data_IF_187008097180
#
_entry.id   IF_187008097180
#
_cell.length_a   1.000
_cell.length_b   1.000
_cell.length_c   1.000
_cell.angle_alpha   90.00
_cell.angle_beta   90.00
_cell.angle_gamma   90.00
#
_symmetry.space_group_name_H-M   'P 1'
#
loop_
_entity.id
_entity.type
_entity.pdbx_description
1 polymer ?
#
# COMPACT_ATOMS: atom_id res chain seq x y z
N UNK A 1 -1.34 12.79 -9.89
CA UNK A 1 -2.63 13.04 -8.55
C UNK A 1 -4.07 12.76 -9.32
N UNK A 2 -5.05 12.70 -9.92
CA UNK A 2 -5.92 12.11 -10.06
C UNK A 2 -6.11 10.78 -10.23
N UNK A 3 -4.69 10.26 -10.35
CA UNK A 3 -4.63 8.75 -10.53
C UNK A 3 -4.90 7.96 -8.84
N UNK A 4 -4.03 8.64 -8.14
CA UNK A 4 -4.48 8.35 -6.62
C UNK A 4 -5.60 8.16 -6.36
N UNK A 5 -6.19 9.41 -6.59
CA UNK A 5 -7.89 9.56 -6.38
C UNK A 5 -8.70 8.48 -6.34
N UNK A 6 -8.96 8.45 -7.86
CA UNK A 6 -9.20 6.93 -8.81
C UNK A 6 -9.18 5.77 -8.07
N UNK A 7 -7.78 5.72 -7.88
CA UNK A 7 -7.68 4.54 -7.18
C UNK A 7 -8.08 4.21 -5.52
N UNK A 8 -8.08 5.30 -4.36
CA UNK A 8 -8.39 5.12 -3.86
C UNK A 8 -10.21 5.36 -3.38
N UNK A 9 -10.98 5.84 -4.40
CA UNK A 9 -12.71 5.65 -4.59
C UNK A 9 -12.66 4.29 -5.02
N UNK A 10 -11.99 3.73 -5.74
CA UNK A 10 -11.96 2.44 -6.47
C UNK A 10 -11.96 1.30 -5.34
N UNK A 11 -10.81 1.11 -4.29
CA UNK A 11 -10.53 0.64 -2.61
C UNK A 11 -11.41 0.43 -2.23
N UNK A 12 -12.45 2.04 -2.03
CA UNK A 12 -13.58 2.13 -1.06
C UNK A 12 -14.72 1.34 -1.41
N UNK A 13 -14.78 1.33 -2.92
CA UNK A 13 -16.58 1.09 -3.59
C UNK A 13 -16.10 -0.58 -3.10
N UNK A 14 -14.73 -1.13 -3.41
CA UNK A 14 -14.97 -2.58 -3.55
C UNK A 14 -15.41 -3.48 -2.09
N UNK A 15 -15.25 -2.47 -1.37
CA UNK A 15 -16.23 -3.51 0.25
C UNK A 15 -17.38 -3.43 -0.23
N UNK A 16 -18.05 -2.01 -0.73
CA UNK A 16 -19.55 -1.68 0.02
C UNK A 16 -19.92 -0.40 -1.16
N UNK A 17 -20.92 -0.36 -1.38
CA UNK A 17 -21.52 0.97 -1.86
C UNK A 17 -21.35 2.41 -0.86
N UNK A 18 -21.09 3.39 -1.41
CA UNK A 18 -20.63 3.96 -0.14
C UNK A 18 -21.46 5.66 -0.49
N UNK A 19 -21.89 6.84 0.30
CA UNK A 19 -22.23 7.52 -0.29
C UNK A 19 -21.13 8.79 -0.64
N UNK A 20 -21.51 9.73 -1.77
CA UNK A 20 -20.33 11.11 -1.62
C UNK A 20 -19.72 11.19 -0.61
N UNK A 21 -20.32 11.52 0.83
CA UNK A 21 -19.95 12.62 1.80
C UNK A 21 -19.23 11.45 1.96
N UNK A 22 -19.68 10.07 2.66
CA UNK A 22 -18.51 8.85 2.89
C UNK A 22 -17.26 8.86 2.20
N UNK A 23 -17.05 8.90 1.13
CA UNK A 23 -16.37 8.65 -0.28
C UNK A 23 -15.24 10.47 0.12
N UNK A 24 -15.77 11.38 0.07
CA UNK A 24 -15.15 12.60 0.21
C UNK A 24 -14.44 12.60 1.57
N UNK A 25 -14.87 11.93 2.91
CA UNK A 25 -14.03 12.14 4.00
C UNK A 25 -13.21 11.19 3.99
N UNK A 26 -12.97 9.92 3.37
CA UNK A 26 -11.76 9.07 2.98
C UNK A 26 -10.62 9.77 2.16
N UNK A 27 -11.42 10.94 1.18
CA UNK A 27 -10.21 11.13 0.69
C UNK A 27 -9.26 12.59 0.74
N UNK A 28 -7.55 12.31 0.71
CA UNK A 28 -6.46 13.53 0.61
C UNK A 28 -6.79 14.27 -0.68
N UNK A 29 -7.48 14.45 -1.16
CA UNK A 29 -8.14 15.43 -1.93
C UNK A 29 -8.92 16.38 -1.52
N UNK A 30 -8.20 17.78 -2.07
CA UNK A 30 -9.68 18.88 -2.37
C UNK A 30 -10.77 18.53 -2.62
N UNK A 31 -11.97 19.47 -2.45
CA UNK A 31 -13.44 19.21 -2.62
C UNK A 31 -13.16 19.04 -4.15
N UNK A 32 -12.91 20.24 -4.96
CA UNK A 32 -13.28 20.50 -6.62
C UNK A 32 -12.45 19.09 -7.27
N UNK A 33 -11.33 18.56 -6.52
CA UNK A 33 -10.09 17.51 -7.43
C UNK A 33 -11.31 15.93 -6.90
N UNK A 34 -11.70 15.92 -5.88
CA UNK A 34 -12.63 14.57 -5.64
C UNK A 34 -13.71 14.70 -6.54
N UNK A 35 -14.62 15.88 -6.42
CA UNK A 35 -15.59 15.59 -7.57
C UNK A 35 -15.46 15.98 -8.94
N UNK A 36 -13.84 16.19 -9.48
CA UNK A 36 -13.55 15.61 -10.79
C UNK A 36 -13.31 14.62 -10.89
N UNK A 37 -12.72 13.58 -10.37
CA UNK A 37 -12.48 12.79 -10.61
C UNK A 37 -13.73 12.01 -10.68
N UNK A 38 -14.50 12.29 -9.50
CA UNK A 38 -16.08 11.27 -9.65
C UNK A 38 -16.70 11.25 -10.76
N UNK A 39 -16.65 12.81 -11.32
CA UNK A 39 -17.21 12.97 -12.89
C UNK A 39 -16.84 12.13 -13.91
N UNK A 40 -15.11 12.44 -13.92
CA UNK A 40 -14.76 11.23 -14.90
C UNK A 40 -14.73 10.00 -14.62
N UNK A 41 -14.36 9.41 -13.67
CA UNK A 41 -14.65 7.53 -13.18
C UNK A 41 -16.66 7.12 -13.86
N UNK A 42 -17.58 8.72 -13.86
CA UNK A 42 -18.99 8.57 -13.90
C UNK A 42 -18.86 8.35 -15.67
N UNK A 43 -18.40 9.78 -16.19
CA UNK A 43 -18.05 9.14 -17.40
C UNK A 43 -17.76 8.27 -18.08
N UNK A 44 -16.90 7.68 -17.32
CA UNK A 44 -15.68 6.64 -17.75
C UNK A 44 -16.64 5.47 -18.14
N UNK A 45 -17.72 5.40 -17.57
CA UNK A 45 -18.57 4.01 -17.03
C UNK A 45 -17.83 3.36 -16.00
N UNK A 46 -17.01 3.55 -14.88
CA UNK A 46 -16.44 2.93 -14.37
C UNK A 46 -17.25 3.06 -12.71
N UNK A 47 -18.07 3.75 -12.51
CA UNK A 47 -18.92 3.98 -11.32
C UNK A 47 -20.62 4.30 -11.99
N UNK A 48 -21.47 4.08 -10.88
CA UNK A 48 -23.05 4.51 -10.95
C UNK A 48 -23.26 5.86 -9.63
N UNK A 49 -23.95 6.90 -9.61
CA UNK A 49 -24.17 7.76 -8.63
C UNK A 49 -26.08 7.60 -8.90
N UNK A 50 -26.55 7.01 -8.02
CA UNK A 50 -27.73 7.38 -7.79
C UNK A 50 -28.11 7.73 -6.42
N UNK A 51 -29.20 8.69 -6.26
CA UNK A 51 -29.62 9.46 -5.13
C UNK A 51 -28.50 9.87 -3.97
N UNK A 52 -26.64 9.68 -4.50
CA UNK A 52 -26.20 10.18 -3.73
C UNK A 52 -24.95 9.21 -3.40
N UNK A 53 -25.40 7.90 -3.75
CA UNK A 53 -25.04 6.45 -3.23
C UNK A 53 -23.81 6.45 -4.92
N UNK A 54 -22.45 5.98 -4.78
CA UNK A 54 -21.78 5.48 -5.19
C UNK A 54 -21.96 3.92 -5.96
N UNK A 55 -21.69 3.36 -7.01
CA UNK A 55 -21.38 1.96 -7.09
C UNK A 55 -20.69 1.71 -8.01
N UNK A 56 -19.57 1.09 -7.53
CA UNK A 56 -18.70 0.23 -8.68
C UNK A 56 -19.54 -0.50 -9.87
N UNK A 57 -19.63 -0.14 -11.61
CA UNK A 57 -19.90 -0.42 -12.63
C UNK A 57 -18.73 -1.77 -12.88
N UNK A 58 -19.49 -2.83 -13.02
CA UNK A 58 -18.15 -4.15 -13.74
C UNK A 58 -17.14 -4.18 -12.92
N UNK A 59 -16.33 -5.52 -13.25
CA UNK A 59 -15.04 -6.48 -12.27
C UNK A 59 -13.69 -5.74 -12.50
N UNK A 60 -13.90 -4.15 -12.34
CA UNK A 60 -12.66 -3.55 -11.71
C UNK A 60 -12.33 -3.69 -10.63
N UNK A 61 -12.85 -4.17 -9.84
CA UNK A 61 -12.76 -5.22 -8.41
C UNK A 61 -11.51 -6.24 -8.99
N UNK A 62 -11.28 -6.84 -10.03
CA UNK A 62 -10.31 -8.25 -9.84
C UNK A 62 -9.29 -8.43 -9.35
N UNK A 63 -8.73 -6.65 -9.47
CA UNK A 63 -7.08 -6.64 -8.71
C UNK A 63 -7.39 -6.08 -7.11
N UNK A 64 -8.47 -6.05 -6.77
CA UNK A 64 -8.88 -5.13 -5.22
C UNK A 64 -9.27 -6.14 -4.25
N UNK A 65 -10.31 -7.20 -5.04
CA UNK A 65 -11.19 -7.74 -4.38
C UNK A 65 -10.73 -9.00 -3.28
N UNK A 66 -9.60 -9.09 -4.11
CA UNK A 66 -8.68 -10.56 -3.03
C UNK A 66 -8.03 -9.88 -1.40
N UNK A 67 -8.24 -8.71 -1.25
CA UNK A 67 -7.51 -8.28 0.43
C UNK A 67 -8.27 -7.19 0.32
N UNK A 68 -9.05 -7.61 1.11
CA UNK A 68 -9.97 -6.37 2.41
C UNK A 68 -8.91 -6.26 3.44
N UNK A 69 -7.85 -5.12 3.53
CA UNK A 69 -7.35 -4.78 4.80
C UNK A 69 -8.32 -3.85 5.48
N UNK A 70 -8.32 -3.77 6.55
CA UNK A 70 -8.84 -3.01 7.52
C UNK A 70 -7.80 -2.30 8.30
N UNK A 71 -7.45 -0.93 7.45
CA UNK A 71 -5.98 -0.20 7.93
C UNK A 71 -6.28 0.40 9.39
N UNK A 72 -7.30 0.69 9.94
CA UNK A 72 -7.61 1.21 10.91
C UNK A 72 -7.22 0.35 12.15
N UNK A 73 -6.36 0.65 13.30
CA UNK A 73 -6.23 -0.06 14.43
C UNK A 73 -7.82 -0.16 15.44
N UNK A 74 -8.18 -1.39 15.26
CA UNK A 74 -9.49 -1.35 16.49
C UNK A 74 -9.23 -1.05 18.01
N UNK A 75 -7.80 -1.49 18.44
CA UNK A 75 -6.87 -1.40 19.87
C UNK A 75 -6.90 -0.13 20.16
N UNK A 76 -6.38 0.65 19.08
CA UNK A 76 -6.35 2.47 19.70
C UNK A 76 -7.08 2.95 18.94
N UNK A 77 -8.36 2.79 19.15
CA UNK A 77 -9.76 3.38 18.50
C UNK A 77 -8.95 4.41 17.20
N UNK A 78 -8.17 3.89 16.13
CA UNK A 78 -7.95 4.22 14.61
C UNK A 78 -6.53 5.48 14.91
N UNK A 79 -5.84 5.38 15.76
CA UNK A 79 -4.71 6.17 16.24
C UNK A 79 -3.69 5.85 15.67
N UNK A 80 -3.67 4.37 15.10
CA UNK A 80 -2.63 3.43 14.37
C UNK A 80 -3.31 2.94 13.43
N UNK A 81 -2.22 1.82 12.80
CA UNK A 81 -2.57 0.83 12.05
C UNK A 81 -2.83 -0.06 12.05
N UNK A 82 -3.70 -1.14 11.50
CA UNK A 82 -3.59 -2.54 11.87
C UNK A 82 -2.72 -3.34 11.21
N UNK A 83 -2.35 -4.49 11.57
CA UNK A 83 -2.31 -5.58 10.60
C UNK A 83 -2.63 -6.58 10.23
N UNK A 84 -4.20 -6.30 10.57
CA UNK A 84 -5.49 -7.37 10.11
C UNK A 84 -5.66 -7.42 8.55
N UNK A 85 -5.16 -8.67 7.98
CA UNK A 85 -5.50 -9.37 6.82
C UNK A 85 -4.03 -9.12 5.85
N UNK A 86 -3.05 -9.13 6.88
CA UNK A 86 -1.32 -8.48 6.50
C UNK A 86 -0.89 -10.11 7.32
N UNK A 87 -1.54 -11.09 8.02
CA UNK A 87 -0.67 -12.10 8.88
C UNK A 87 -0.08 -12.66 8.02
N UNK A 88 -0.09 -12.89 6.83
CA UNK A 88 0.83 -13.85 6.07
C UNK A 88 2.16 -13.10 5.63
N UNK A 89 1.87 -12.00 5.09
CA UNK A 89 3.10 -10.81 5.05
C UNK A 89 3.92 -10.69 6.38
N UNK A 90 3.15 -10.58 7.35
CA UNK A 90 3.95 -10.76 8.88
C UNK A 90 4.77 -11.49 8.39
N UNK A 91 4.24 -12.93 8.68
CA UNK A 91 5.08 -13.85 8.29
C UNK A 91 5.85 -14.41 7.59
N UNK A 92 5.84 -14.00 5.97
CA UNK A 92 7.07 -14.39 5.57
C UNK A 92 7.63 -13.30 5.49
N UNK A 93 7.72 -12.13 5.59
CA UNK A 93 8.38 -11.08 6.19
C UNK A 93 9.20 -11.23 7.55
N UNK A 94 9.18 -11.69 8.34
CA UNK A 94 9.57 -12.30 9.33
C UNK A 94 11.12 -13.09 9.35
N UNK A 95 9.89 -13.99 8.73
CA UNK A 95 11.27 -15.37 8.03
C UNK A 95 12.49 -14.86 7.12
N UNK A 96 12.11 -14.00 6.58
CA UNK A 96 13.23 -13.15 5.14
C UNK A 96 13.76 -12.25 6.09
N UNK A 97 13.72 -11.92 7.41
CA UNK A 97 15.06 -10.63 7.88
C UNK A 97 15.28 -11.12 9.12
N UNK A 98 15.34 -12.71 9.22
CA UNK A 98 16.17 -13.57 10.20
C UNK A 98 17.67 -13.33 9.56
N UNK A 99 17.99 -13.38 8.38
CA UNK A 99 19.00 -13.25 7.62
C UNK A 99 19.30 -11.87 7.56
N UNK A 100 18.99 -11.04 7.98
CA UNK A 100 19.48 -9.49 7.87
C UNK A 100 20.81 -9.38 7.66
N UNK A 101 21.86 -8.18 7.08
CA UNK A 101 22.55 -7.53 8.10
C UNK A 101 22.19 -6.86 9.28
N UNK A 102 23.20 -6.88 9.97
CA UNK A 102 23.07 -6.22 11.44
C UNK A 102 23.36 -4.85 10.77
N UNK A 103 22.37 -3.99 11.75
CA UNK A 103 22.65 -2.66 11.58
C UNK A 103 24.14 -1.92 12.14
N UNK A 104 24.88 -1.07 11.53
CA UNK A 104 25.76 -1.06 11.95
C UNK A 104 25.68 1.07 12.17
N UNK A 105 26.34 1.12 12.89
CA UNK A 105 26.56 2.73 13.44
C UNK A 105 26.71 3.81 12.48
N UNK A 106 28.20 3.49 11.76
CA UNK A 106 28.67 4.16 10.57
C UNK A 106 27.25 4.94 10.10
N UNK A 107 26.68 4.16 9.47
CA UNK A 107 25.45 4.40 8.57
C UNK A 107 24.02 5.21 9.26
N UNK A 108 24.30 5.22 10.43
CA UNK A 108 23.22 5.39 11.49
C UNK A 108 22.04 4.87 11.35
N UNK A 109 21.93 3.43 11.05
CA UNK A 109 21.02 2.64 10.59
C UNK A 109 20.63 2.42 11.98
N UNK A 110 19.07 2.00 11.52
CA UNK A 110 18.25 1.26 13.01
C UNK A 110 17.05 0.51 12.26
N UNK A 111 16.15 -0.40 13.05
CA UNK A 111 15.39 -1.45 12.86
C UNK A 111 14.49 -1.18 13.18
N UNK A 112 13.39 -0.97 12.68
CA UNK A 112 11.91 -1.04 13.07
C UNK A 112 11.87 -2.62 13.51
N UNK A 113 10.13 -2.54 14.46
CA UNK A 113 9.67 -3.34 14.49
C UNK A 113 9.35 -4.08 13.13
N UNK A 114 9.14 -5.39 13.11
CA UNK A 114 8.43 -6.05 11.84
C UNK A 114 6.89 -6.00 11.80
N UNK A 115 6.13 -6.05 12.94
CA UNK A 115 5.01 -5.07 13.01
C UNK A 115 4.88 -3.64 12.32
N UNK A 116 5.60 -3.21 12.57
CA UNK A 116 5.55 -1.60 12.87
C UNK A 116 6.14 -1.18 11.08
N UNK A 117 7.32 -2.19 10.46
CA UNK A 117 7.03 -1.90 8.71
C UNK A 117 6.05 -2.40 8.61
N UNK A 118 5.23 -3.54 8.88
CA UNK A 118 4.03 -4.11 8.02
C UNK A 118 3.19 -2.78 8.30
N UNK A 119 2.83 -2.13 9.30
CA UNK A 119 1.94 -1.30 9.13
C UNK A 119 2.03 0.23 8.59
N UNK A 120 3.49 0.15 8.49
CA UNK A 120 3.07 1.49 7.22
C UNK A 120 3.46 0.71 5.95
N UNK A 121 2.99 -0.38 5.77
CA UNK A 121 3.23 -0.93 4.16
C UNK A 121 1.06 -0.91 3.68
N UNK A 122 0.48 -1.51 5.16
CA UNK A 122 -0.54 -1.26 5.36
C UNK A 122 -1.48 0.50 5.14
N UNK A 123 -0.55 1.51 5.87
CA UNK A 123 -1.08 2.54 5.74
C UNK A 123 -0.50 3.23 4.46
N UNK A 124 0.33 2.62 3.80
CA UNK A 124 0.94 3.06 1.89
C UNK A 124 -0.34 2.63 1.22
N UNK A 125 -0.75 1.17 1.43
CA UNK A 125 -1.61 0.84 0.50
C UNK A 125 -2.99 1.50 1.02
N UNK A 126 -3.40 1.67 2.07
CA UNK A 126 -4.97 2.29 2.16
C UNK A 126 -5.12 3.79 1.63
N UNK A 127 -3.87 3.92 1.21
CA UNK A 127 -3.72 5.65 0.37
C UNK A 127 -3.92 5.49 -0.61
N UNK A 128 -3.76 4.16 -1.81
CA UNK A 128 -4.18 3.30 -2.98
C UNK A 128 -2.02 4.06 -3.77
N UNK A 129 -1.57 4.07 -2.86
CA UNK A 129 0.14 4.74 -3.46
C UNK A 129 0.44 3.22 -3.53
N UNK A 130 0.42 2.31 -2.82
CA UNK A 130 0.92 0.90 -3.66
C UNK A 130 0.70 0.06 -4.99
N UNK A 131 -0.21 0.26 -5.48
CA UNK A 131 -1.25 -0.14 -6.66
C UNK A 131 -0.56 0.33 -7.65
N UNK A 132 -0.16 -0.71 -8.45
CA UNK A 132 1.05 -0.65 -9.80
C UNK A 132 1.60 1.13 -9.85
N UNK A 133 2.35 0.55 -8.61
CA UNK A 133 3.12 2.00 -8.32
C UNK A 133 4.29 1.55 -8.84
N UNK A 134 5.34 3.10 -9.31
CA UNK A 134 6.88 2.48 -9.18
C UNK A 134 7.12 3.08 -8.21
N UNK A 135 7.98 2.25 -6.92
CA UNK A 135 8.17 3.46 -5.50
C UNK A 135 9.95 3.73 -5.74
N UNK A 136 10.15 4.44 -5.02
CA UNK A 136 11.93 4.63 -4.92
C UNK A 136 12.13 4.90 -3.37
N UNK A 137 12.95 3.79 -2.54
CA UNK A 137 12.84 3.97 -1.36
C UNK A 137 14.50 4.29 -1.38
N UNK A 138 14.91 5.16 -0.75
CA UNK A 138 16.18 5.72 -0.38
C UNK A 138 16.71 5.36 1.07
N UNK A 139 17.22 4.76 1.19
CA UNK A 139 17.38 3.75 2.88
C UNK A 139 17.18 2.86 3.10
N UNK A 140 17.10 1.76 2.89
CA UNK A 140 16.10 0.64 3.26
C UNK A 140 16.97 -0.48 4.80
N UNK A 141 17.33 0.22 5.32
CA UNK A 141 17.34 -0.49 6.64
C UNK A 141 16.33 -1.38 7.09
N UNK A 142 15.15 -1.08 7.24
CA UNK A 142 13.71 -1.30 7.88
C UNK A 142 13.27 -2.40 6.59
N UNK A 143 14.20 -2.70 5.53
CA UNK A 143 13.56 -3.49 4.54
C UNK A 143 12.25 -3.21 3.77
N UNK A 144 12.17 -2.17 3.94
CA UNK A 144 10.18 -2.28 3.29
C UNK A 144 10.07 -2.45 2.41
N UNK A 145 11.29 -2.38 1.19
CA UNK A 145 10.92 -2.74 -0.24
C UNK A 145 10.74 -4.18 -0.01
N UNK A 146 11.18 -4.87 0.77
CA UNK A 146 10.54 -6.43 0.30
C UNK A 146 8.95 -6.32 1.18
N UNK A 147 8.62 -5.80 2.47
CA UNK A 147 7.39 -5.63 3.02
C UNK A 147 6.21 -5.27 2.03
N UNK A 148 6.99 -4.36 1.13
CA UNK A 148 5.77 -3.78 0.24
C UNK A 148 6.13 -4.79 -1.03
N UNK A 149 6.45 -5.26 -1.37
CA UNK A 149 7.34 -6.02 -2.82
C UNK A 149 6.00 -7.37 -2.32
N UNK A 150 6.07 -8.06 -0.90
CA UNK A 150 5.72 -9.01 -0.50
C UNK A 150 3.94 -9.31 -0.88
N UNK A 151 3.41 -7.98 -1.14
CA UNK A 151 1.85 -7.61 -1.29
C UNK A 151 1.44 -7.91 -2.73
N UNK A 152 2.41 -8.18 -3.59
CA UNK A 152 1.94 -8.29 -5.41
C UNK A 152 1.25 -6.39 -5.32
N UNK A 153 1.34 -5.55 -5.42
CA UNK A 153 0.89 -4.69 -5.40
C UNK A 153 1.93 -3.57 -6.71
N UNK A 154 2.93 -3.13 -5.91
CA UNK A 154 3.87 -2.61 -6.57
C UNK A 154 4.57 -2.67 -7.92
N UNK A 155 4.48 -2.23 -8.79
CA UNK A 155 5.07 -2.55 -10.30
C UNK A 155 6.45 -2.70 -10.26
N UNK A 156 6.73 -1.82 -9.87
CA UNK A 156 8.67 -2.15 -9.31
C UNK A 156 9.23 -0.96 -8.08
N UNK A 157 9.90 -1.30 -7.36
CA UNK A 157 10.40 -1.00 -6.28
C UNK A 157 11.90 -1.14 -6.32
N UNK A 158 12.29 0.71 -6.50
CA UNK A 158 13.64 0.71 -6.75
C UNK A 158 14.13 1.11 -5.32
N UNK A 159 15.43 0.41 -5.09
CA UNK A 159 15.98 1.21 -3.76
C UNK A 159 17.55 1.51 -3.71
N UNK A 160 17.54 2.47 -3.30
CA UNK A 160 18.54 3.63 -3.00
C UNK A 160 19.13 3.12 -2.03
N UNK A 161 20.44 2.22 -1.49
CA UNK A 161 21.36 2.23 -0.34
C UNK A 161 22.80 2.69 0.01
N UNK A 162 23.62 3.25 0.86
CA UNK A 162 24.74 3.23 0.58
C UNK A 162 25.66 1.98 1.03
N UNK A 163 24.94 1.15 1.92
CA UNK A 163 25.46 -0.68 2.48
C UNK A 163 25.28 -1.50 1.28
N UNK A 164 26.35 -1.67 0.59
CA UNK A 164 26.37 -2.97 0.05
C UNK A 164 25.93 -4.13 0.71
N UNK A 165 26.11 -4.48 1.35
CA UNK A 165 25.34 -5.61 2.35
C UNK A 165 23.82 -5.34 2.25
N UNK A 166 23.43 -4.33 2.75
CA UNK A 166 21.65 -4.39 2.18
C UNK A 166 21.17 -4.90 0.68
N UNK A 167 22.19 -3.94 -0.03
CA UNK A 167 21.93 -3.97 -1.60
C UNK A 167 22.11 -5.71 -2.10
N UNK A 168 22.80 -6.08 -1.63
CA UNK A 168 23.19 -7.64 -1.58
C UNK A 168 22.65 -9.03 -1.41
N UNK A 169 21.75 -8.03 0.25
CA UNK A 169 20.65 -8.97 0.89
C UNK A 169 19.27 -8.90 0.18
N UNK A 170 18.79 -7.74 -0.26
CA UNK A 170 17.60 -7.19 -0.72
C UNK A 170 17.69 -7.75 -2.36
N UNK A 171 19.12 -7.95 -3.39
CA UNK A 171 19.11 -8.70 -4.47
C UNK A 171 18.73 -10.38 -4.61
N UNK A 172 19.43 -10.82 -3.00
CA UNK A 172 19.44 -12.02 -3.11
C UNK A 172 17.93 -12.63 -3.00
N UNK A 173 17.27 -11.71 -1.81
CA UNK A 173 15.61 -11.91 -1.72
C UNK A 173 14.95 -12.32 -2.88
N UNK A 174 15.25 -10.92 -3.98
CA UNK A 174 14.16 -10.27 -4.87
C UNK A 174 14.93 -11.56 -6.28
N UNK A 175 15.53 -11.91 -6.39
CA UNK A 175 16.14 -13.30 -6.89
C UNK A 175 14.91 -14.95 -6.53
N UNK A 176 15.65 -14.98 -4.95
CA UNK A 176 15.19 -16.22 -4.47
C UNK A 176 13.71 -16.25 -4.73
N UNK A 177 12.73 -15.05 -4.10
CA UNK A 177 10.84 -15.11 -3.82
C UNK A 177 10.24 -14.29 -5.67
N UNK A 178 11.67 -13.63 -6.80
CA UNK A 178 10.73 -13.33 -7.87
C UNK A 178 9.99 -11.99 -7.58
N UNK A 179 10.52 -10.66 -6.41
CA UNK A 179 10.18 -10.06 -6.21
C UNK A 179 10.57 -8.62 -7.48
N UNK A 180 9.77 -8.29 -7.28
CA UNK A 180 10.00 -6.35 -8.30
C UNK A 180 10.94 -5.46 -7.57
N UNK A 181 11.71 -5.64 -6.81
CA UNK A 181 13.05 -5.38 -6.61
C UNK A 181 14.12 -4.91 -7.30
N UNK A 182 14.81 -3.92 -7.51
CA UNK A 182 15.79 -3.21 -8.46
C UNK A 182 17.08 -2.23 -7.20
#
# INVERSE_FOLDING_TARGET
MFRRIKKQIVQALSSSNKSIYELMGSQDASISEFFYVLKEMKDEGMISIEKGIVSLLHDHTNKYVGRQYEGKCRVCDGTGYSIHGYESILEEFKDIIKNRPNCIEEYDQGAMSVEDVVRRVAFIHERGDLLDANILVMGDDDLFSIAASLTELPKEVFVLDVDDRIISFLKNVANERGLPIK
#
